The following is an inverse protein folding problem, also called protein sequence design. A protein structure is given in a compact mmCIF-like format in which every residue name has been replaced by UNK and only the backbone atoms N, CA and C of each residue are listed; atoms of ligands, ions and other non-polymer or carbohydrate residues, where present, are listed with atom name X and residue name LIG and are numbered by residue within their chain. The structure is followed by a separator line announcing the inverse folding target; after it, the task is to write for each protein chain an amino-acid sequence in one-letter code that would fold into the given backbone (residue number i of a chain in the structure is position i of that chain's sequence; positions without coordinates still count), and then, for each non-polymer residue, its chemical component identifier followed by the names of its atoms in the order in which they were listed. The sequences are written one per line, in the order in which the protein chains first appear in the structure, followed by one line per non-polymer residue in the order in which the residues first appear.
data_IF_049041264624
#
_entry.id   IF_049041264624
#
_cell.length_a   1.000
_cell.length_b   1.000
_cell.length_c   1.000
_cell.angle_alpha   90.00
_cell.angle_beta   90.00
_cell.angle_gamma   90.00
#
_symmetry.space_group_name_H-M   'P 1'
#
loop_
_entity.id
_entity.type
_entity.pdbx_description
1 polymer ?
#
# COMPACT_ATOMS: atom_id res chain seq x y z
N UNK A 1 3.80 -21.84 -8.06
CA UNK A 1 5.58 -21.44 -8.95
C UNK A 1 5.37 -20.05 -8.14
N UNK A 2 5.60 -19.73 -6.93
CA UNK A 2 5.59 -18.23 -6.58
C UNK A 2 7.24 -18.23 -6.90
N UNK A 3 7.35 -17.04 -6.95
CA UNK A 3 9.11 -16.36 -7.26
C UNK A 3 9.43 -16.21 -5.89
N UNK A 4 9.72 -17.00 -5.44
CA UNK A 4 10.72 -16.97 -3.95
C UNK A 4 12.09 -15.65 -4.52
N UNK A 5 11.70 -14.50 -4.67
CA UNK A 5 12.34 -13.48 -5.14
C UNK A 5 13.92 -13.08 -3.87
N UNK A 6 14.89 -13.49 -4.37
CA UNK A 6 16.02 -13.47 -3.86
C UNK A 6 16.02 -12.15 -2.61
N UNK A 7 15.68 -12.76 -1.23
CA UNK A 7 15.99 -12.10 -0.18
C UNK A 7 17.72 -12.04 -0.29
N UNK A 8 17.43 -10.52 -0.17
CA UNK A 8 19.32 -10.41 -0.10
C UNK A 8 19.54 -10.11 1.40
N UNK A 9 21.07 -11.29 1.66
CA UNK A 9 20.63 -11.69 3.16
C UNK A 9 21.49 -10.29 3.79
N UNK A 10 20.69 -10.32 4.60
CA UNK A 10 20.73 -8.80 5.69
C UNK A 10 22.24 -8.46 5.95
N UNK A 11 23.26 -9.39 5.60
CA UNK A 11 24.55 -9.13 5.74
C UNK A 11 25.11 -8.29 4.87
N UNK A 12 24.46 -8.32 3.22
CA UNK A 12 25.19 -7.79 1.87
C UNK A 12 24.75 -6.60 1.77
N UNK A 13 23.63 -6.12 2.54
CA UNK A 13 22.82 -4.95 2.16
C UNK A 13 24.44 -3.87 3.14
N UNK A 14 24.92 -2.49 1.53
CA UNK A 14 25.20 -1.84 2.02
C UNK A 14 24.59 -0.26 2.33
N UNK A 15 24.28 0.12 3.19
CA UNK A 15 23.70 1.23 3.22
C UNK A 15 23.75 2.28 2.69
N UNK A 16 23.59 3.26 1.78
CA UNK A 16 24.16 4.85 1.13
C UNK A 16 22.74 5.98 2.24
N UNK A 17 21.60 5.76 2.57
CA UNK A 17 21.55 6.49 3.46
C UNK A 17 21.30 6.53 4.72
N UNK A 18 21.57 7.63 5.35
CA UNK A 18 21.26 8.16 6.69
C UNK A 18 20.16 7.00 6.78
N UNK A 19 18.98 7.18 7.00
CA UNK A 19 18.03 6.46 7.75
C UNK A 19 18.33 4.99 7.56
N UNK A 20 18.85 4.29 6.48
CA UNK A 20 19.62 3.23 6.03
C UNK A 20 20.67 2.20 7.11
N UNK A 21 21.33 3.51 7.84
CA UNK A 21 22.49 3.51 8.52
C UNK A 21 22.11 3.36 9.80
N UNK A 22 21.04 4.05 10.42
CA UNK A 22 20.10 4.11 11.43
C UNK A 22 19.85 2.66 11.75
N UNK A 23 19.25 2.48 10.86
CA UNK A 23 18.06 1.21 10.29
C UNK A 23 19.60 -0.10 10.64
N UNK A 24 20.42 -0.27 10.12
CA UNK A 24 21.06 -1.59 10.13
C UNK A 24 21.94 -1.21 11.46
N UNK A 25 22.39 -0.04 12.09
CA UNK A 25 22.71 0.06 13.51
C UNK A 25 21.53 -0.74 14.36
N UNK A 26 20.75 -0.54 13.91
CA UNK A 26 19.27 -0.68 15.09
C UNK A 26 19.22 0.08 16.13
N UNK A 27 19.25 1.45 15.59
CA UNK A 27 18.40 2.52 15.88
C UNK A 27 17.18 2.84 15.70
N UNK A 28 17.33 2.56 14.90
CA UNK A 28 15.80 2.21 14.80
C UNK A 28 15.34 0.79 14.71
N UNK A 29 14.06 0.85 14.97
CA UNK A 29 13.64 -1.08 15.29
C UNK A 29 12.31 -1.24 14.72
N UNK A 30 11.38 -0.58 14.66
CA UNK A 30 10.53 -0.09 14.10
C UNK A 30 10.14 0.66 12.88
N UNK A 31 8.91 -0.43 11.82
CA UNK A 31 8.39 0.87 10.94
C UNK A 31 7.93 2.55 11.68
N UNK A 32 7.02 2.12 12.76
CA UNK A 32 6.54 2.90 13.46
C UNK A 32 7.11 4.38 13.58
N UNK A 33 8.20 3.79 14.13
CA UNK A 33 9.23 5.13 14.85
C UNK A 33 9.62 5.96 13.94
N UNK A 34 9.89 5.84 12.15
CA UNK A 34 10.18 5.96 11.14
C UNK A 34 9.35 7.04 10.54
N UNK A 35 7.84 6.53 10.96
CA UNK A 35 7.07 7.53 10.59
C UNK A 35 6.62 8.44 11.18
N UNK A 36 6.88 8.35 12.91
CA UNK A 36 6.30 8.89 13.98
C UNK A 36 7.61 10.14 13.57
N UNK A 37 9.03 9.80 13.46
CA UNK A 37 10.27 10.60 13.44
C UNK A 37 10.02 11.44 11.93
N UNK A 38 9.31 11.14 11.07
CA UNK A 38 8.65 11.77 9.19
C UNK A 38 10.03 11.49 8.47
N UNK A 39 11.03 10.33 8.55
CA UNK A 39 11.96 10.42 8.06
C UNK A 39 11.39 9.65 6.85
N UNK A 40 12.40 9.85 5.31
CA UNK A 40 12.15 9.72 3.68
C UNK A 40 12.48 8.45 3.69
N UNK A 41 11.72 7.15 3.38
CA UNK A 41 12.26 6.22 2.65
C UNK A 41 13.02 5.80 1.49
N UNK A 42 14.20 5.91 1.28
CA UNK A 42 14.67 6.28 -0.02
C UNK A 42 15.65 5.00 -0.36
N UNK A 43 15.46 3.61 0.13
CA UNK A 43 15.84 2.26 -0.11
C UNK A 43 14.64 1.44 -0.07
N UNK A 44 14.83 0.39 -0.79
CA UNK A 44 13.70 -0.71 -0.46
C UNK A 44 14.02 -1.54 0.75
N UNK A 45 15.25 -1.92 0.66
CA UNK A 45 16.00 -2.22 1.74
C UNK A 45 15.82 -2.06 3.12
N UNK A 46 15.37 -1.21 3.35
CA UNK A 46 14.90 -0.62 4.55
C UNK A 46 13.78 -1.25 5.20
N UNK A 47 12.69 -1.40 4.81
CA UNK A 47 11.40 -2.14 4.34
C UNK A 47 11.29 -3.38 4.38
N UNK A 48 12.07 -4.16 3.63
CA UNK A 48 13.09 -6.05 3.29
C UNK A 48 13.31 -5.84 5.21
N UNK A 49 14.21 -5.44 5.82
CA UNK A 49 14.61 -5.16 6.65
C UNK A 49 13.39 -5.08 8.31
N UNK A 50 12.38 -4.21 8.03
CA UNK A 50 11.97 -4.15 9.26
C UNK A 50 10.69 -4.86 8.69
N UNK A 51 10.29 -5.08 7.58
CA UNK A 51 8.57 -6.00 7.74
C UNK A 51 9.06 -7.07 6.71
N UNK A 52 9.48 -8.12 7.45
CA UNK A 52 10.07 -9.62 6.61
C UNK A 52 8.94 -10.35 6.27
N UNK A 53 7.29 -9.98 6.46
CA UNK A 53 6.38 -10.41 6.34
C UNK A 53 5.61 -9.89 4.89
N UNK A 54 6.28 -9.53 3.91
CA UNK A 54 5.67 -8.10 2.86
C UNK A 54 5.12 -9.58 1.93
N UNK A 55 3.86 -9.36 1.43
CA UNK A 55 3.18 -10.14 0.53
C UNK A 55 2.82 -9.18 -0.36
N UNK A 56 3.01 -9.56 -2.36
CA UNK A 56 3.30 -8.24 -3.25
C UNK A 56 1.71 -9.47 -3.93
N UNK A 57 0.91 -8.20 -4.39
CA UNK A 57 -0.19 -8.80 -5.82
C UNK A 57 -0.17 -7.74 -6.81
N UNK A 58 -0.10 -8.71 -8.12
CA UNK A 58 -0.05 -7.83 -8.76
C UNK A 58 -1.52 -7.47 -9.37
N UNK A 59 -2.06 -6.14 -9.89
CA UNK A 59 -3.25 -6.01 -9.91
C UNK A 59 -4.00 -5.75 -11.29
N UNK A 60 -2.68 -5.09 -12.49
CA UNK A 60 -3.07 -4.97 -13.47
C UNK A 60 -1.70 -4.43 -14.24
N UNK A 61 -1.95 -5.11 -15.63
CA UNK A 61 -0.85 -5.51 -16.99
C UNK A 61 -1.61 -5.04 -17.54
N UNK A 62 -1.05 -3.69 -18.40
CA UNK A 62 -0.73 -2.88 -19.17
C UNK A 62 0.17 -2.78 -20.30
N UNK A 63 -0.19 -2.58 -21.77
CA UNK A 63 1.01 -2.52 -22.54
C UNK A 63 0.24 -0.73 -22.86
N UNK A 64 1.93 -0.32 -22.88
CA UNK A 64 1.68 1.35 -23.24
C UNK A 64 2.40 1.65 -24.48
N UNK A 65 2.18 2.16 -25.43
CA UNK A 65 2.83 2.25 -26.78
C UNK A 65 3.07 3.53 -27.07
N UNK A 66 4.54 3.77 -27.66
CA UNK A 66 4.78 5.65 -28.26
C UNK A 66 5.14 5.46 -29.49
N UNK A 67 3.99 5.88 -30.15
CA UNK A 67 4.54 5.93 -31.93
C UNK A 67 6.56 6.61 -32.00
N UNK A 68 7.09 6.28 -33.08
CA UNK A 68 7.69 6.95 -33.42
C UNK A 68 8.51 6.31 -35.15
N UNK A 69 9.37 7.25 -35.55
CA UNK A 69 9.03 7.34 -36.86
C UNK A 69 9.73 5.98 -37.47
N UNK A 70 10.88 5.10 -36.62
CA UNK A 70 11.06 4.21 -37.05
C UNK A 70 9.93 3.18 -36.56
N UNK A 71 8.82 3.11 -36.28
CA UNK A 71 7.90 2.11 -35.84
C UNK A 71 7.17 2.69 -34.06
N UNK A 72 6.24 1.66 -33.81
CA UNK A 72 6.01 1.90 -32.66
C UNK A 72 6.71 0.85 -31.37
N UNK A 73 6.62 1.53 -30.37
CA UNK A 73 7.66 1.41 -29.13
C UNK A 73 7.13 0.83 -27.87
N UNK A 74 6.58 -0.09 -27.82
CA UNK A 74 5.54 -0.95 -27.05
C UNK A 74 6.64 -1.17 -25.41
N UNK A 75 5.87 -1.17 -24.31
CA UNK A 75 6.53 -1.10 -23.47
C UNK A 75 5.08 -1.88 -22.38
N UNK A 76 5.46 -3.12 -21.21
CA UNK A 76 4.40 -2.95 -20.11
C UNK A 76 4.29 -2.06 -18.72
N UNK A 77 3.57 -1.72 -18.84
CA UNK A 77 2.97 -1.10 -17.35
C UNK A 77 2.34 -2.04 -16.65
N UNK A 78 2.93 -2.14 -15.38
CA UNK A 78 2.16 -3.18 -14.09
C UNK A 78 1.94 -1.73 -12.98
N UNK A 79 0.87 -2.53 -12.40
CA UNK A 79 0.55 -1.99 -11.12
C UNK A 79 0.34 -3.38 -10.26
N UNK A 80 1.32 -2.62 -9.13
CA UNK A 80 1.59 -3.55 -8.03
C UNK A 80 1.10 -3.41 -6.91
N UNK A 81 0.50 -3.81 -5.63
CA UNK A 81 0.05 -3.41 -4.42
C UNK A 81 0.97 -4.56 -3.82
N UNK A 82 1.86 -4.04 -2.14
CA UNK A 82 2.59 -4.81 -1.03
C UNK A 82 1.79 -4.58 -0.09
N UNK A 83 1.90 -5.24 1.17
CA UNK A 83 1.31 -5.14 2.27
C UNK A 83 1.50 -6.37 2.95
N UNK A 84 1.93 -6.18 4.45
CA UNK A 84 1.84 -7.48 5.22
C UNK A 84 0.71 -7.37 6.07
N UNK A 85 -0.46 -7.27 5.51
CA UNK A 85 -1.86 -7.74 6.71
C UNK A 85 -2.04 -7.68 7.58
N UNK A 86 -1.14 -6.37 8.47
CA UNK A 86 -0.84 -5.74 9.85
C UNK A 86 -1.03 -4.70 9.78
N UNK A 87 -1.97 -3.55 8.41
CA UNK A 87 -1.92 -2.49 8.92
C UNK A 87 -0.64 -1.60 7.38
N UNK A 88 0.40 -2.70 7.21
CA UNK A 88 0.85 -1.48 6.04
C UNK A 88 0.39 -1.26 4.76
N UNK A 89 0.73 -0.80 3.83
CA UNK A 89 0.28 -1.39 2.58
C UNK A 89 1.50 0.14 1.65
N UNK A 90 1.68 -0.38 0.38
CA UNK A 90 2.20 0.45 -0.55
C UNK A 90 1.74 -0.12 -1.89
N UNK A 91 1.44 1.10 -2.68
CA UNK A 91 1.18 0.86 -4.05
C UNK A 91 2.20 1.39 -4.97
N UNK A 92 2.53 0.79 -6.07
CA UNK A 92 4.14 0.80 -6.90
C UNK A 92 2.98 0.59 -8.39
N UNK A 93 3.97 1.75 -9.23
CA UNK A 93 4.05 1.12 -10.74
C UNK A 93 5.58 1.04 -11.69
N UNK A 94 5.15 -0.21 -12.07
CA UNK A 94 6.48 0.09 -13.00
C UNK A 94 6.49 -0.15 -14.47
N UNK A 95 7.62 0.48 -15.29
CA UNK A 95 7.09 0.68 -16.76
C UNK A 95 8.64 -0.36 -17.25
N UNK A 96 8.53 -1.39 -18.25
CA UNK A 96 10.20 -2.00 -18.80
C UNK A 96 9.45 -2.80 -20.04
N UNK A 97 10.87 -3.12 -21.18
CA UNK A 97 10.45 -3.82 -22.18
C UNK A 97 9.72 -5.49 -21.92
N UNK A 98 10.71 -6.23 -20.79
CA UNK A 98 9.69 -7.00 -20.44
C UNK A 98 9.01 -6.88 -19.52
N UNK A 99 8.28 -8.15 -19.34
CA UNK A 99 7.25 -8.02 -17.95
C UNK A 99 7.83 -8.24 -16.30
N UNK A 100 8.89 -9.19 -16.30
CA UNK A 100 9.55 -9.16 -15.20
C UNK A 100 9.87 -8.12 -14.69
N UNK A 101 11.03 -7.66 -15.32
CA UNK A 101 11.72 -6.00 -14.91
C UNK A 101 10.56 -5.07 -14.77
N UNK A 102 9.23 -5.23 -15.01
CA UNK A 102 8.23 -4.25 -14.89
C UNK A 102 7.50 -4.73 -13.43
N UNK A 103 7.50 -5.99 -13.26
CA UNK A 103 7.26 -6.33 -12.04
C UNK A 103 7.98 -6.07 -10.98
N UNK A 104 9.57 -6.53 -11.27
CA UNK A 104 10.47 -5.65 -9.96
C UNK A 104 10.81 -4.44 -9.89
N UNK A 105 10.11 -3.89 -11.02
CA UNK A 105 10.16 -2.08 -10.66
C UNK A 105 9.59 -1.86 -9.85
N UNK A 106 8.14 -2.37 -9.99
CA UNK A 106 7.01 -1.79 -9.52
C UNK A 106 6.70 -2.49 -8.11
N UNK A 107 7.41 -3.41 -7.88
CA UNK A 107 7.64 -3.91 -6.49
C UNK A 107 8.68 -2.57 -5.51
N UNK A 108 9.74 -2.30 -5.92
CA UNK A 108 10.51 -1.55 -5.43
C UNK A 108 9.74 -0.24 -5.08
N UNK A 109 8.98 0.19 -6.27
CA UNK A 109 8.47 1.78 -5.94
C UNK A 109 7.66 1.27 -5.21
N UNK A 110 6.70 -0.02 -4.95
CA UNK A 110 5.27 -0.51 -3.88
C UNK A 110 6.44 -0.02 -2.16
N UNK A 111 7.67 -0.64 -2.47
CA UNK A 111 8.30 -0.43 -0.70
C UNK A 111 8.42 0.91 -0.92
N UNK A 112 9.03 1.68 -1.69
CA UNK A 112 9.64 3.11 -1.57
C UNK A 112 8.08 4.03 -0.87
N UNK A 113 6.39 3.72 -1.66
CA UNK A 113 5.62 3.85 -0.95
C UNK A 113 4.85 3.19 -0.33
N UNK A 114 5.26 3.10 0.99
CA UNK A 114 4.79 2.15 2.49
C UNK A 114 3.85 3.37 3.02
N UNK A 115 2.56 2.75 3.39
CA UNK A 115 2.36 3.70 4.77
C UNK A 115 1.67 3.00 5.97
N UNK A 116 1.19 3.80 6.80
CA UNK A 116 0.57 3.08 7.51
C UNK A 116 -0.84 3.14 7.46
N UNK A 117 -1.73 2.44 8.30
CA UNK A 117 -3.19 2.23 7.94
C UNK A 117 -3.72 1.94 9.35
N UNK A 118 -4.48 3.34 9.80
CA UNK A 118 -4.86 2.99 11.18
C UNK A 118 -6.14 2.12 11.02
N UNK A 119 -6.25 0.89 11.70
CA UNK A 119 -7.31 -0.34 11.94
C UNK A 119 -7.96 0.34 13.34
N UNK A 120 -8.98 -0.32 13.41
CA UNK A 120 -10.21 -0.03 14.63
C UNK A 120 -11.59 -0.45 14.00
N UNK A 121 -12.43 0.06 15.26
CA UNK A 121 -13.71 -0.76 15.59
C UNK A 121 -14.44 0.83 15.83
N UNK A 122 -15.40 1.44 14.10
CA UNK A 122 -16.02 2.71 14.22
C UNK A 122 -17.24 2.39 14.25
N UNK A 123 -17.87 1.13 13.81
CA UNK A 123 -19.29 0.94 13.77
C UNK A 123 -20.33 1.19 14.78
N UNK A 124 -20.95 2.19 14.75
CA UNK A 124 -22.38 2.06 15.52
C UNK A 124 -23.00 0.79 16.52
N UNK A 125 -22.96 -0.11 15.36
CA UNK A 125 -23.28 -1.82 15.71
C UNK A 125 -22.09 -2.48 16.39
N UNK A 126 -21.04 -2.16 16.67
CA UNK A 126 -20.17 -2.74 17.31
C UNK A 126 -19.11 -1.73 17.96
N UNK A 127 -18.94 -2.73 19.28
CA UNK A 127 -18.24 -2.30 20.33
C UNK A 127 -16.92 -3.00 20.77
N UNK A 128 -16.93 -3.95 19.80
CA UNK A 128 -16.07 -5.36 20.19
C UNK A 128 -14.40 -4.86 20.46
N UNK A 129 -14.05 -3.32 20.14
CA UNK A 129 -12.54 -3.00 20.26
C UNK A 129 -11.48 -3.92 19.51
N UNK A 130 -12.21 -4.82 18.71
CA UNK A 130 -10.75 -5.03 17.73
C UNK A 130 -10.65 -4.10 16.59
N UNK A 131 -9.31 -4.43 16.09
CA UNK A 131 -9.09 -3.77 15.02
C UNK A 131 -9.17 -4.49 13.78
N UNK A 132 -10.26 -4.28 13.37
CA UNK A 132 -11.02 -5.08 12.61
C UNK A 132 -11.48 -4.16 10.75
N UNK A 133 -11.68 -3.04 11.36
CA UNK A 133 -11.96 -2.43 10.30
C UNK A 133 -11.68 -0.98 10.32
N UNK A 134 -12.09 -0.28 9.72
CA UNK A 134 -11.81 1.35 9.87
C UNK A 134 -12.18 1.93 10.73
N UNK A 135 -11.39 3.37 11.66
CA UNK A 135 -12.06 3.89 12.79
C UNK A 135 -13.30 4.87 12.74
N UNK A 136 -13.26 5.24 11.27
CA UNK A 136 -13.77 6.12 11.12
C UNK A 136 -14.73 6.42 9.33
N UNK A 137 -15.65 7.46 9.09
CA UNK A 137 -15.59 7.18 7.25
C UNK A 137 -14.20 8.04 6.75
N UNK A 138 -13.78 7.46 5.51
CA UNK A 138 -12.67 8.17 5.26
C UNK A 138 -12.57 8.41 3.78
N UNK A 139 -12.32 9.32 3.32
CA UNK A 139 -12.58 9.46 1.60
C UNK A 139 -11.44 9.77 0.87
N UNK A 140 -11.12 8.88 -0.02
CA UNK A 140 -9.76 8.99 -1.11
C UNK A 140 -10.05 9.18 -2.35
N UNK A 141 -9.32 10.38 -2.80
CA UNK A 141 -9.45 10.87 -4.06
C UNK A 141 -8.56 10.59 -5.25
N UNK A 142 -8.51 9.89 -6.50
CA UNK A 142 -7.42 9.88 -7.55
C UNK A 142 -8.08 10.22 -8.77
N UNK A 143 -7.72 11.34 -9.46
CA UNK A 143 -8.31 11.70 -11.24
C UNK A 143 -9.81 12.03 -11.14
N UNK A 144 -10.80 11.31 -11.74
CA UNK A 144 -12.38 11.15 -11.67
C UNK A 144 -12.49 10.05 -10.76
N UNK A 145 -11.61 9.20 -9.55
CA UNK A 145 -12.33 8.18 -8.82
C UNK A 145 -12.58 8.88 -7.79
N UNK A 146 -13.66 8.34 -6.55
CA UNK A 146 -13.33 8.83 -5.35
C UNK A 146 -13.98 7.73 -4.69
N UNK A 147 -13.80 7.32 -3.99
CA UNK A 147 -13.63 5.89 -3.08
C UNK A 147 -13.80 6.42 -1.72
N UNK A 148 -15.10 6.09 -0.57
CA UNK A 148 -15.52 6.67 0.48
C UNK A 148 -15.55 4.99 1.12
N UNK A 149 -14.72 4.87 2.29
CA UNK A 149 -14.81 3.66 3.08
C UNK A 149 -15.82 4.11 4.29
N UNK A 150 -16.36 3.32 4.65
CA UNK A 150 -17.45 3.19 5.98
C UNK A 150 -17.19 1.97 6.80
N UNK A 151 -17.14 2.31 8.16
CA UNK A 151 -16.93 1.25 8.92
C UNK A 151 -18.01 0.61 8.96
N UNK A 152 -17.75 -0.84 9.17
CA UNK A 152 -18.58 -2.04 9.35
C UNK A 152 -18.75 -2.83 10.49
N UNK A 153 -19.58 -3.66 10.71
CA UNK A 153 -19.45 -4.68 12.16
C UNK A 153 -18.99 -6.24 11.73
N UNK A 154 -18.28 -6.47 12.70
CA UNK A 154 -17.98 -7.74 12.57
C UNK A 154 -18.59 -9.13 11.77
N UNK A 155 -17.91 -9.27 10.56
CA UNK A 155 -18.46 -10.58 9.77
C UNK A 155 -19.04 -9.85 8.59
N UNK A 156 -19.00 -9.01 8.48
CA UNK A 156 -19.83 -8.26 6.42
C UNK A 156 -18.89 -8.58 5.99
N UNK A 157 -17.61 -8.69 6.03
CA UNK A 157 -16.60 -9.07 5.01
C UNK A 157 -16.20 -7.55 4.50
N UNK A 158 -15.23 -7.94 2.85
CA UNK A 158 -15.03 -6.62 2.10
C UNK A 158 -15.92 -6.40 1.11
N UNK A 159 -17.09 -5.81 1.48
CA UNK A 159 -17.81 -5.10 0.61
C UNK A 159 -17.22 -3.83 -0.57
N UNK A 160 -16.50 -4.47 -1.40
CA UNK A 160 -16.04 -3.91 -1.48
C UNK A 160 -15.62 -4.16 -3.70
N UNK A 161 -15.16 -3.30 -4.78
CA UNK A 161 -14.77 -3.68 -6.28
C UNK A 161 -13.53 -4.79 -5.83
N UNK A 162 -13.25 -5.58 -6.42
CA UNK A 162 -12.09 -6.73 -6.47
C UNK A 162 -10.88 -5.86 -6.35
N UNK A 163 -10.33 -4.95 -7.27
CA UNK A 163 -8.81 -4.22 -6.69
C UNK A 163 -9.30 -3.36 -5.25
N UNK A 164 -10.17 -2.97 -5.32
CA UNK A 164 -10.17 -2.55 -3.73
C UNK A 164 -10.26 -3.51 -2.40
N UNK A 165 -10.42 -4.90 -3.31
CA UNK A 165 -10.76 -5.68 -1.77
C UNK A 165 -9.13 -6.34 -1.60
N UNK A 166 -8.46 -6.35 -3.01
CA UNK A 166 -7.09 -6.61 -2.77
C UNK A 166 -6.54 -5.80 -1.93
N UNK A 167 -6.25 -4.90 -2.39
CA UNK A 167 -5.55 -3.43 -1.26
C UNK A 167 -6.05 -3.32 0.27
N UNK A 168 -7.56 -3.78 0.39
CA UNK A 168 -7.69 -3.63 1.76
C UNK A 168 -7.48 -5.06 2.88
N UNK A 169 -7.48 -6.23 1.93
CA UNK A 169 -6.48 -7.13 2.35
C UNK A 169 -5.37 -7.44 3.10
N UNK A 170 -4.34 -6.73 1.69
CA UNK A 170 -3.15 -6.50 2.19
C UNK A 170 -3.04 -5.77 3.23
N UNK A 171 -3.67 -4.41 3.68
CA UNK A 171 -4.04 -3.48 4.66
C UNK A 171 -4.50 -4.35 5.84
N UNK A 172 -4.78 -5.36 6.38
CA UNK A 172 -5.16 -6.18 7.46
C UNK A 172 -6.92 -5.68 7.70
N UNK A 173 -7.43 -5.04 6.89
CA UNK A 173 -9.01 -4.99 6.96
C UNK A 173 -9.62 -5.53 6.49
N UNK A 174 -10.45 -6.35 7.43
CA UNK A 174 -11.30 -7.36 7.15
C UNK A 174 -12.69 -7.08 6.98
N UNK A 175 -13.19 -6.18 7.11
CA UNK A 175 -14.79 -5.64 7.40
C UNK A 175 -14.85 -3.82 7.01
N UNK A 176 -15.36 -4.05 5.71
CA UNK A 176 -15.47 -2.16 5.36
C UNK A 176 -16.38 -2.61 3.84
N UNK A 177 -17.89 -1.18 4.05
CA UNK A 177 -18.26 -0.82 3.59
C UNK A 177 -17.83 0.03 2.20
N UNK A 178 -17.71 -0.06 1.48
CA UNK A 178 -17.15 0.99 0.60
C UNK A 178 -18.35 1.55 -0.31
N UNK A 179 -18.11 3.01 -0.82
CA UNK A 179 -19.29 3.40 -1.78
C UNK A 179 -17.85 4.23 -2.36
N UNK A 180 -18.51 3.99 -3.99
CA UNK A 180 -17.44 4.55 -5.15
C UNK A 180 -18.14 5.36 -6.26
N UNK A 181 -17.19 6.51 -6.39
CA UNK A 181 -17.97 7.37 -7.43
C UNK A 181 -16.76 7.68 -8.10
N UNK A 182 -17.63 7.78 -9.88
CA UNK A 182 -16.29 8.44 -11.01
C UNK A 182 -16.31 6.79 -11.87
N UNK A 183 -15.05 6.86 -12.82
CA UNK A 183 -15.09 5.37 -13.57
C UNK A 183 -13.96 4.84 -12.57
N UNK A 184 -14.42 3.93 -12.32
CA UNK A 184 -13.88 2.39 -11.75
C UNK A 184 -13.23 1.47 -12.25
N UNK A 185 -13.14 1.52 -13.93
CA UNK A 185 -13.14 1.01 -14.85
C UNK A 185 -11.21 1.14 -15.72
N UNK A 186 -10.89 2.42 -14.79
CA UNK A 186 -9.15 2.44 -14.57
C UNK A 186 -8.94 2.17 -12.70
N UNK A 187 -8.27 1.05 -13.58
CA UNK A 187 -7.52 -0.05 -12.38
C UNK A 187 -6.32 0.83 -11.54
N UNK A 188 -5.57 1.40 -11.92
CA UNK A 188 -4.64 2.13 -11.38
C UNK A 188 -5.16 3.58 -10.47
N UNK A 189 -6.22 3.97 -11.28
CA UNK A 189 -6.98 5.42 -10.32
C UNK A 189 -7.55 4.68 -9.11
N UNK A 190 -8.38 3.86 -9.09
CA UNK A 190 -9.22 3.00 -8.18
C UNK A 190 -8.18 2.20 -6.74
N UNK A 191 -7.07 1.54 -7.62
CA UNK A 191 -6.57 1.46 -6.31
C UNK A 191 -5.40 2.45 -5.82
N UNK A 192 -5.59 3.45 -6.14
CA UNK A 192 -4.59 4.93 -5.98
C UNK A 192 -5.48 5.75 -5.14
N UNK A 193 -7.26 5.83 -5.11
CA UNK A 193 -8.09 6.27 -4.51
C UNK A 193 -7.92 5.61 -3.14
N UNK A 194 -8.08 3.95 -3.51
CA UNK A 194 -8.43 3.49 -2.03
C UNK A 194 -6.99 3.54 -1.11
N UNK A 195 -6.20 3.71 -1.49
CA UNK A 195 -4.79 3.75 -0.83
C UNK A 195 -4.60 5.31 -0.34
N UNK A 196 -5.31 6.08 -0.80
CA UNK A 196 -5.00 7.28 -0.14
C UNK A 196 -6.50 7.77 0.67
N UNK A 197 -7.32 6.95 0.62
CA UNK A 197 -8.10 7.14 1.76
C UNK A 197 -8.08 6.32 2.61
N UNK A 198 -7.12 5.33 2.45
CA UNK A 198 -6.21 4.56 3.81
C UNK A 198 -5.44 5.17 4.39
N UNK A 199 -4.28 6.39 3.69
CA UNK A 199 -3.26 7.20 4.01
C UNK A 199 -3.92 8.15 4.94
N UNK A 200 -5.62 8.85 4.04
CA UNK A 200 -6.23 9.49 4.97
C UNK A 200 -6.38 9.52 6.43
N UNK A 201 -6.50 7.86 6.95
CA UNK A 201 -6.90 7.78 8.09
C UNK A 201 -6.13 8.24 9.27
N UNK A 202 -4.48 8.77 8.60
CA UNK A 202 -3.58 9.62 9.83
C UNK A 202 -3.81 10.94 10.01
N UNK A 203 -4.99 11.19 8.96
CA UNK A 203 -4.98 13.42 8.63
C UNK A 203 -5.70 13.19 9.74
N UNK A 204 -6.85 12.48 10.58
CA UNK A 204 -7.89 12.89 11.33
C UNK A 204 -6.99 12.16 12.91
N UNK A 205 -7.19 13.59 13.52
CA UNK A 205 -6.73 12.87 15.22
C UNK A 205 -7.58 12.41 15.62
N UNK A 206 -7.82 11.78 16.41
CA UNK A 206 -8.74 10.84 17.40
C UNK A 206 -8.17 11.48 18.50
N UNK A 207 -9.28 11.42 19.74
CA UNK A 207 -9.12 11.79 21.28
C UNK A 207 -8.38 10.87 21.81
N UNK A 208 -8.29 9.31 21.41
CA UNK A 208 -7.38 8.50 21.63
C UNK A 208 -5.58 9.15 21.41
N UNK A 209 -5.54 9.81 20.38
CA UNK A 209 -4.29 10.75 20.29
C UNK A 209 -4.00 11.83 20.84
N UNK A 210 -5.28 13.12 21.17
CA UNK A 210 -5.22 14.60 21.46
C UNK A 210 -4.25 13.49 23.34
N UNK A 211 -4.50 12.66 24.02
CA UNK A 211 -4.88 12.18 25.59
C UNK A 211 -3.14 12.09 25.78
N UNK A 212 -1.86 11.58 24.69
CA UNK A 212 -0.94 11.94 24.64
C UNK A 212 -0.12 12.80 24.48
#
# INVERSE_FOLDING_TARGET
MALEGERVSLEEWIPKTKVGKMVKEGKITSMRELFEQNLPILEPEIVDFLLPNLTHEVIDVGIVQKQTDAGELSRFKTVVVIGNGEGFVGIGTGKAKQLRFSIEKAIINAKLNIVPVRRGCGSWECLCGTSHSVPFKTVGKSGSVEVVLYPAPKGTGLVAGDIAKTVLRLAGIKDVWSKTFGETRTTYNFAKATYNALKNTYKFVTVEDWKK
#
